data_IF_900041012216
#
_entry.id   IF_900041012216
#
_cell.length_a   1.000
_cell.length_b   1.000
_cell.length_c   1.000
_cell.angle_alpha   90.00
_cell.angle_beta   90.00
_cell.angle_gamma   90.00
#
_symmetry.space_group_name_H-M   'P 1'
#
loop_
_entity.id
_entity.type
_entity.pdbx_description
1 polymer ?
#
# COMPACT_ATOMS: atom_id res chain seq x y z
N UNK A 1 -28.06 29.76 -37.76
CA UNK A 1 -27.46 28.67 -37.47
C UNK A 1 -27.95 28.83 -36.01
N UNK A 2 -27.86 27.91 -35.00
CA UNK A 2 -27.47 27.72 -33.64
C UNK A 2 -25.98 28.15 -33.21
N UNK A 3 -26.25 28.97 -32.11
CA UNK A 3 -24.61 29.42 -31.79
C UNK A 3 -24.87 28.61 -30.48
N UNK A 4 -23.38 28.08 -30.73
CA UNK A 4 -22.82 27.00 -29.38
C UNK A 4 -21.29 27.46 -28.59
N UNK A 5 -20.93 27.05 -27.77
CA UNK A 5 -19.88 27.03 -27.46
C UNK A 5 -18.57 25.92 -27.19
N UNK A 6 -17.59 26.58 -27.74
CA UNK A 6 -16.29 24.85 -27.44
C UNK A 6 -15.68 25.32 -26.24
N UNK A 7 -15.80 24.20 -25.39
CA UNK A 7 -14.75 24.26 -23.95
C UNK A 7 -13.43 23.72 -24.44
N UNK A 8 -12.27 24.25 -24.12
CA UNK A 8 -10.54 24.07 -24.14
C UNK A 8 -10.38 24.10 -22.79
N UNK A 9 -9.91 22.66 -22.58
CA UNK A 9 -9.06 22.19 -21.11
C UNK A 9 -7.41 22.27 -21.51
N UNK A 10 -6.65 23.40 -20.77
CA UNK A 10 -5.56 23.21 -21.02
C UNK A 10 -5.00 23.82 -22.91
N UNK A 11 -5.77 24.38 -23.26
CA UNK A 11 -5.59 24.41 -24.82
C UNK A 11 -6.10 23.77 -25.54
N UNK A 12 -6.55 22.58 -25.16
CA UNK A 12 -7.16 21.46 -25.89
C UNK A 12 -8.53 21.64 -25.78
N UNK A 13 -9.21 21.46 -27.35
CA UNK A 13 -10.73 21.58 -27.46
C UNK A 13 -11.17 20.03 -26.72
N UNK A 14 -11.94 20.36 -25.87
CA UNK A 14 -12.74 19.09 -24.79
C UNK A 14 -14.33 19.03 -25.17
N UNK A 15 -14.79 19.78 -25.64
CA UNK A 15 -16.31 19.37 -25.97
C UNK A 15 -17.19 20.99 -26.12
N UNK A 16 -18.03 20.45 -27.36
CA UNK A 16 -19.09 21.60 -27.37
C UNK A 16 -20.32 21.89 -26.50
N UNK A 17 -20.99 22.08 -26.46
CA UNK A 17 -22.77 22.83 -25.80
C UNK A 17 -23.03 23.50 -26.54
N UNK A 18 -24.72 24.00 -26.11
CA UNK A 18 -25.27 25.13 -26.47
C UNK A 18 -26.04 25.77 -25.35
N UNK A 19 -25.54 25.30 -23.91
CA UNK A 19 -26.07 26.15 -22.89
C UNK A 19 -24.89 26.89 -22.50
N UNK A 20 -25.32 27.87 -21.81
CA UNK A 20 -24.18 28.74 -21.28
C UNK A 20 -23.50 28.33 -19.48
N UNK A 21 -23.70 27.20 -19.29
CA UNK A 21 -22.70 26.05 -18.29
C UNK A 21 -22.84 24.47 -18.72
N UNK A 22 -21.73 24.30 -18.88
CA UNK A 22 -21.12 22.69 -18.17
C UNK A 22 -20.48 22.24 -17.61
N UNK A 23 -20.51 21.26 -16.96
CA UNK A 23 -19.97 21.08 -15.78
C UNK A 23 -18.75 19.77 -16.07
N UNK A 24 -17.83 19.75 -15.75
CA UNK A 24 -17.08 19.03 -16.35
C UNK A 24 -16.80 18.02 -15.35
N UNK A 25 -16.64 16.60 -15.64
CA UNK A 25 -16.10 15.27 -14.94
C UNK A 25 -14.92 14.80 -15.26
N UNK A 26 -14.89 13.55 -14.33
CA UNK A 26 -13.59 13.23 -14.46
C UNK A 26 -11.70 13.74 -14.13
N UNK A 27 -12.38 15.32 -13.68
CA UNK A 27 -10.79 15.80 -13.51
C UNK A 27 -10.13 15.24 -12.10
N UNK A 28 -8.82 15.10 -12.49
CA UNK A 28 -8.11 14.22 -11.47
C UNK A 28 -7.49 15.32 -9.95
N UNK A 29 -7.90 14.36 -9.08
CA UNK A 29 -6.95 14.92 -8.37
C UNK A 29 -5.92 15.43 -7.97
N UNK A 30 -5.59 16.52 -7.46
CA UNK A 30 -4.89 17.31 -6.84
C UNK A 30 -3.95 18.38 -8.40
N UNK A 31 -4.49 17.94 -9.32
CA UNK A 31 -4.30 18.70 -10.64
C UNK A 31 -4.53 20.02 -10.81
N UNK A 32 -3.80 20.55 -11.67
CA UNK A 32 -3.79 21.85 -12.34
C UNK A 32 -4.65 22.04 -13.64
N UNK A 33 -6.02 22.78 -13.65
CA UNK A 33 -6.15 23.13 -14.82
C UNK A 33 -6.42 24.35 -15.39
N UNK A 34 -6.53 24.83 -16.91
CA UNK A 34 -7.04 26.22 -17.27
C UNK A 34 -7.97 25.50 -18.28
N UNK A 35 -8.91 26.28 -18.16
CA UNK A 35 -10.40 26.62 -19.12
C UNK A 35 -10.28 28.10 -19.49
N UNK A 36 -10.74 27.68 -20.97
CA UNK A 36 -11.41 28.73 -21.88
C UNK A 36 -12.18 28.40 -22.71
N UNK A 37 -13.45 29.51 -22.94
CA UNK A 37 -14.48 29.05 -23.78
C UNK A 37 -14.36 29.82 -25.13
N UNK A 38 -14.80 29.77 -26.26
CA UNK A 38 -14.90 30.08 -28.11
C UNK A 38 -16.72 30.04 -28.45
N UNK A 39 -17.13 30.86 -29.00
CA UNK A 39 -18.09 30.82 -28.97
C UNK A 39 -18.10 30.26 -31.22
N UNK A 40 -19.03 29.43 -31.52
CA UNK A 40 -19.06 28.80 -32.28
C UNK A 40 -20.40 29.27 -32.94
N UNK A 41 -20.60 29.46 -34.25
CA UNK A 41 -21.66 29.98 -35.22
C UNK A 41 -22.01 28.30 -36.09
N UNK A 42 -21.16 27.49 -36.02
CA UNK A 42 -21.23 26.22 -37.42
C UNK A 42 -20.12 26.62 -38.35
N UNK A 43 -19.76 27.38 -38.70
CA UNK A 43 -18.99 28.01 -39.53
C UNK A 43 -17.42 28.72 -38.96
N UNK A 44 -17.63 29.95 -38.26
CA UNK A 44 -16.25 30.86 -37.82
C UNK A 44 -16.65 30.35 -36.00
N UNK A 45 -15.63 30.44 -35.64
CA UNK A 45 -15.41 30.21 -33.98
C UNK A 45 -14.46 31.81 -33.78
N UNK A 46 -15.05 32.63 -32.44
CA UNK A 46 -14.77 33.57 -32.15
C UNK A 46 -13.11 33.52 -31.14
N UNK A 47 -13.23 34.81 -30.84
CA UNK A 47 -11.52 34.45 -30.10
C UNK A 47 -11.88 34.28 -28.66
N UNK A 48 -10.78 34.07 -27.41
CA UNK A 48 -10.75 33.32 -26.27
C UNK A 48 -11.78 33.92 -25.35
N UNK A 49 -12.26 33.44 -24.90
CA UNK A 49 -12.56 34.28 -23.15
C UNK A 49 -11.08 34.51 -22.49
N UNK A 50 -11.23 34.83 -21.40
CA UNK A 50 -10.86 34.89 -20.07
C UNK A 50 -10.47 33.67 -19.53
N UNK A 51 -9.33 33.50 -19.18
CA UNK A 51 -8.74 31.93 -18.89
C UNK A 51 -9.22 31.68 -17.56
N UNK A 52 -9.84 30.50 -16.43
CA UNK A 52 -9.98 30.55 -15.06
C UNK A 52 -8.38 29.46 -15.49
N UNK A 53 -7.97 29.34 -14.17
CA UNK A 53 -7.19 28.93 -13.67
C UNK A 53 -7.07 27.91 -12.32
N UNK A 54 -7.51 26.44 -11.92
CA UNK A 54 -7.81 26.24 -10.65
C UNK A 54 -6.95 24.91 -10.34
N UNK A 55 -6.70 24.18 -9.06
CA UNK A 55 -6.00 23.06 -8.43
C UNK A 55 -7.16 22.25 -7.65
N UNK A 56 -7.42 21.42 -8.21
CA UNK A 56 -8.34 20.09 -7.74
C UNK A 56 -7.48 19.83 -6.42
N UNK A 57 -8.95 19.50 -5.44
CA UNK A 57 -8.93 19.46 -4.38
C UNK A 57 -7.89 17.77 -4.20
N UNK A 58 -7.62 17.41 -3.18
CA UNK A 58 -6.66 15.60 -2.88
C UNK A 58 -7.93 14.94 -2.08
N UNK A 59 -7.41 13.91 -2.67
CA UNK A 59 -8.73 12.64 -2.54
C UNK A 59 -7.81 12.29 -0.75
N UNK A 60 -8.53 11.61 0.34
CA UNK A 60 -7.87 11.08 1.69
C UNK A 60 -8.15 10.19 1.45
N UNK A 61 -7.12 9.58 1.99
CA UNK A 61 -7.20 7.97 2.76
C UNK A 61 -8.66 7.71 3.83
N UNK A 62 -9.41 6.76 3.53
CA UNK A 62 -10.65 6.56 3.78
C UNK A 62 -9.62 5.81 5.52
N UNK A 63 -9.14 4.36 4.76
CA UNK A 63 -8.85 3.45 5.90
C UNK A 63 -7.92 2.45 4.66
N UNK A 64 -6.87 2.01 5.63
CA UNK A 64 -6.15 0.55 5.41
C UNK A 64 -6.23 -0.32 5.67
N UNK A 65 -6.40 -1.97 5.21
CA UNK A 65 -6.29 -2.78 5.30
C UNK A 65 -5.06 -3.69 5.14
N UNK A 66 -5.40 -4.82 5.94
CA UNK A 66 -4.06 -5.92 6.03
C UNK A 66 -4.36 -7.60 5.25
N UNK A 67 -3.91 -7.85 4.50
CA UNK A 67 -4.22 -9.35 3.85
C UNK A 67 -3.83 -10.21 5.23
N UNK A 68 -3.63 -10.19 6.38
CA UNK A 68 -3.35 -10.57 7.19
C UNK A 68 -3.33 -10.43 8.47
N UNK A 69 -4.31 -9.94 9.51
CA UNK A 69 -4.34 -9.67 10.67
C UNK A 69 -3.50 -10.67 11.92
N UNK A 70 -3.21 -11.99 12.07
CA UNK A 70 -2.40 -12.77 12.64
C UNK A 70 -1.18 -13.59 12.04
N UNK A 71 -0.07 -14.39 12.04
CA UNK A 71 0.62 -14.84 11.21
C UNK A 71 1.58 -15.73 12.29
N UNK A 72 1.78 -16.65 12.18
CA UNK A 72 2.57 -17.81 12.61
C UNK A 72 3.66 -18.11 11.34
N UNK A 73 5.09 -18.06 12.00
CA UNK A 73 6.42 -18.36 11.32
C UNK A 73 7.79 -18.50 11.72
N UNK A 74 8.30 -19.62 11.16
CA UNK A 74 9.62 -20.23 12.19
C UNK A 74 10.88 -18.71 12.51
N UNK A 75 11.38 -18.93 12.84
CA UNK A 75 12.61 -18.28 13.07
C UNK A 75 14.09 -18.42 11.61
N UNK A 76 13.85 -16.88 11.24
CA UNK A 76 15.25 -17.35 9.98
C UNK A 76 13.70 -17.23 8.39
N UNK A 77 12.34 -17.51 8.76
CA UNK A 77 11.35 -17.11 7.76
C UNK A 77 10.86 -15.55 7.70
N UNK A 78 10.62 -15.61 6.08
CA UNK A 78 10.22 -14.09 6.21
C UNK A 78 8.43 -14.25 5.62
N UNK A 79 7.84 -13.24 5.83
CA UNK A 79 6.26 -13.12 5.19
C UNK A 79 6.14 -11.52 4.45
N UNK A 80 5.06 -11.24 3.41
CA UNK A 80 5.06 -10.53 2.98
C UNK A 80 3.64 -10.13 3.29
N UNK A 81 3.43 -8.82 4.35
CA UNK A 81 2.32 -8.19 4.65
C UNK A 81 2.61 -7.32 3.39
N UNK A 82 0.54 -7.34 3.27
CA UNK A 82 0.37 -5.99 2.04
C UNK A 82 -0.86 -5.06 2.52
N UNK A 83 -0.83 -4.19 2.24
CA UNK A 83 -1.48 -2.98 2.85
C UNK A 83 -2.02 -2.64 1.68
N UNK A 84 -3.79 -2.48 1.82
CA UNK A 84 -4.32 -2.17 0.97
C UNK A 84 -5.70 -0.72 1.31
N UNK A 85 -5.34 0.42 0.28
CA UNK A 85 -5.54 1.55 0.86
C UNK A 85 -7.07 1.91 -0.12
N UNK A 86 -8.24 2.55 1.20
CA UNK A 86 -9.49 2.78 -0.07
C UNK A 86 -9.64 4.25 0.69
N UNK A 87 -10.05 4.88 -0.24
CA UNK A 87 -10.17 4.60 -1.78
C UNK A 87 -9.14 4.51 -2.69
N UNK A 88 -9.07 3.62 -3.39
CA UNK A 88 -7.93 3.84 -4.38
C UNK A 88 -7.50 4.59 -5.56
N UNK A 89 -7.94 5.79 -5.22
CA UNK A 89 -7.57 6.81 -6.35
C UNK A 89 -7.46 8.31 -5.13
N UNK A 90 -6.64 7.57 -3.64
CA UNK A 90 -6.41 8.71 -2.66
C UNK A 90 -5.03 9.37 -3.53
N UNK A 91 -4.93 10.21 -3.32
CA UNK A 91 -4.11 11.55 -3.71
C UNK A 91 -2.01 11.03 -2.76
N UNK A 92 -2.68 10.38 -1.35
CA UNK A 92 -1.43 10.30 -0.74
C UNK A 92 -1.95 8.53 -0.14
N UNK A 93 -0.81 7.90 -0.63
CA UNK A 93 -1.21 6.18 -0.25
C UNK A 93 0.08 5.86 0.33
N UNK A 94 0.69 6.97 0.96
CA UNK A 94 2.05 6.15 1.37
C UNK A 94 1.79 5.78 2.61
N UNK A 95 2.73 4.09 2.90
CA UNK A 95 2.36 3.76 4.29
C UNK A 95 4.28 3.40 4.78
N UNK A 96 3.70 3.97 5.92
CA UNK A 96 4.77 3.48 6.93
C UNK A 96 4.75 2.05 7.83
N UNK A 97 6.13 1.01 7.52
CA UNK A 97 5.75 0.36 8.66
C UNK A 97 6.56 0.66 9.77
N UNK A 98 6.44 -0.53 11.17
CA UNK A 98 6.70 -0.70 11.92
C UNK A 98 6.89 -1.83 12.89
N UNK A 99 7.71 -2.13 13.81
CA UNK A 99 7.58 -3.08 14.20
C UNK A 99 7.43 -2.60 15.85
N UNK A 100 6.75 -3.76 16.40
CA UNK A 100 6.52 -3.38 18.13
C UNK A 100 7.87 -3.73 19.17
N UNK A 101 8.36 -4.56 18.20
CA UNK A 101 10.20 -5.61 18.85
C UNK A 101 10.59 -6.32 17.15
N UNK A 102 11.89 -5.19 17.35
CA UNK A 102 12.57 -4.98 16.05
C UNK A 102 13.70 -6.21 16.01
N UNK A 103 13.95 -6.84 17.93
CA UNK A 103 14.62 -7.53 18.12
C UNK A 103 14.18 -8.93 17.50
N UNK A 104 12.81 -8.99 17.96
CA UNK A 104 12.06 -10.53 17.42
C UNK A 104 11.52 -10.59 16.20
N UNK A 105 10.83 -9.41 15.25
CA UNK A 105 10.74 -9.21 13.86
C UNK A 105 10.69 -8.03 13.45
N UNK A 106 11.43 -7.80 12.18
CA UNK A 106 11.80 -6.64 11.62
C UNK A 106 10.94 -6.47 10.21
N UNK A 107 10.55 -5.42 10.01
CA UNK A 107 9.65 -5.41 9.06
C UNK A 107 10.55 -4.09 8.00
N UNK A 108 10.53 -4.49 6.17
CA UNK A 108 10.95 -3.52 5.14
C UNK A 108 10.07 -2.07 5.26
N UNK A 109 10.43 -1.02 4.59
CA UNK A 109 9.54 -0.54 3.59
C UNK A 109 8.42 -0.67 2.73
N UNK A 110 8.07 -2.49 2.37
CA UNK A 110 7.55 -2.77 1.36
C UNK A 110 6.94 -3.91 2.51
N UNK A 111 6.59 -3.81 3.72
CA UNK A 111 5.61 -4.75 4.23
C UNK A 111 6.70 -6.29 4.19
N UNK A 112 8.15 -6.21 3.81
CA UNK A 112 8.43 -8.00 3.69
C UNK A 112 9.19 -8.10 5.23
N UNK A 113 8.26 -8.72 6.03
CA UNK A 113 8.79 -9.22 7.84
C UNK A 113 9.59 -10.42 7.79
N UNK A 114 10.77 -10.32 8.42
CA UNK A 114 11.65 -11.41 9.25
C UNK A 114 11.92 -11.59 10.62
N UNK A 115 11.56 -12.69 10.46
CA UNK A 115 11.66 -13.41 12.01
C UNK A 115 13.20 -13.75 12.57
N UNK A 116 13.56 -12.76 13.16
CA UNK A 116 14.95 -13.06 14.56
C UNK A 116 14.83 -13.93 15.24
N UNK A 117 13.92 -13.27 15.94
CA UNK A 117 13.85 -14.36 17.65
C UNK A 117 12.48 -14.63 17.23
N UNK A 118 12.35 -16.09 18.55
CA UNK A 118 11.26 -16.78 18.98
C UNK A 118 10.59 -16.15 19.44
N UNK A 119 8.99 -15.81 19.76
CA UNK A 119 8.53 -14.58 20.64
C UNK A 119 7.06 -14.00 20.14
N UNK A 120 6.62 -12.95 20.30
CA UNK A 120 5.88 -12.35 19.78
C UNK A 120 6.28 -10.91 19.04
N UNK A 121 5.43 -10.56 18.09
CA UNK A 121 5.46 -9.02 17.68
C UNK A 121 4.29 -8.38 17.13
N UNK A 122 4.14 -7.42 16.91
CA UNK A 122 3.18 -6.64 15.96
C UNK A 122 3.38 -5.56 15.31
N UNK A 123 3.19 -5.76 14.22
CA UNK A 123 3.59 -5.18 12.88
C UNK A 123 2.48 -4.47 12.58
N UNK A 124 2.40 -2.78 12.44
CA UNK A 124 2.04 -1.57 12.53
C UNK A 124 1.94 -1.20 10.94
N UNK A 125 0.90 -0.83 9.90
CA UNK A 125 0.88 -0.25 8.61
C UNK A 125 0.05 1.54 9.38
N UNK A 126 1.27 2.34 8.93
CA UNK A 126 0.30 3.91 8.97
C UNK A 126 0.16 4.55 7.89
N UNK A 127 -0.76 4.94 7.29
CA UNK A 127 -0.79 6.22 6.36
C UNK A 127 -0.37 7.56 7.38
N UNK A 128 -0.11 8.37 6.06
CA UNK A 128 0.02 10.15 6.55
C UNK A 128 -0.86 10.48 6.99
N UNK A 129 -2.13 10.54 6.99
CA UNK A 129 -3.32 11.11 7.34
C UNK A 129 -3.97 10.36 8.67
N UNK A 130 -3.28 9.61 9.00
CA UNK A 130 -3.10 8.63 10.56
C UNK A 130 -4.04 7.63 10.88
N UNK A 131 -4.40 7.15 9.43
CA UNK A 131 -4.86 5.57 9.54
C UNK A 131 -4.42 4.21 9.88
N UNK A 132 -4.82 3.32 10.27
CA UNK A 132 -3.34 2.50 11.05
C UNK A 132 -3.89 0.62 10.61
N UNK A 133 -3.35 -0.04 10.58
CA UNK A 133 -3.78 -1.74 10.81
C UNK A 133 -2.83 -1.91 10.89
N UNK A 134 -3.18 -3.36 11.84
CA UNK A 134 -2.23 -4.32 12.78
C UNK A 134 -2.28 -5.66 12.10
N UNK A 135 -0.96 -6.29 12.63
CA UNK A 135 -0.57 -7.75 12.52
C UNK A 135 -0.21 -8.73 13.38
N UNK A 136 -0.79 -9.52 14.42
CA UNK A 136 -0.12 -10.02 15.57
C UNK A 136 1.10 -11.25 14.75
N UNK A 137 2.20 -11.30 14.96
CA UNK A 137 2.92 -12.51 14.23
C UNK A 137 3.33 -12.77 16.08
N UNK A 138 3.60 -14.40 15.34
CA UNK A 138 4.14 -15.68 16.45
C UNK A 138 5.53 -15.98 15.82
N UNK A 139 6.76 -16.17 16.25
CA UNK A 139 7.38 -16.81 15.74
C UNK A 139 8.43 -17.85 16.82
N UNK A 140 8.22 -18.77 15.91
CA UNK A 140 8.45 -20.09 16.46
C UNK A 140 9.81 -21.02 16.27
N UNK A 141 10.13 -21.56 17.44
CA UNK A 141 11.64 -21.91 17.25
C UNK A 141 11.82 -23.12 15.60
N UNK A 142 12.75 -23.06 15.14
CA UNK A 142 13.12 -24.24 14.13
C UNK A 142 13.49 -25.50 15.26
N UNK A 143 12.83 -26.08 15.21
CA UNK A 143 13.06 -27.45 15.96
C UNK A 143 14.12 -28.84 15.11
N UNK A 144 15.47 -29.12 15.50
CA UNK A 144 16.74 -29.36 14.61
C UNK A 144 16.64 -30.71 15.25
N UNK A 145 16.81 -31.55 14.36
CA UNK A 145 16.91 -33.32 14.78
C UNK A 145 18.50 -33.47 14.89
N UNK A 146 18.34 -34.51 16.08
CA UNK A 146 19.72 -34.33 16.71
C UNK A 146 20.43 -35.76 15.75
N UNK A 147 21.76 -35.39 15.67
CA UNK A 147 22.83 -36.40 15.36
C UNK A 147 23.50 -36.97 16.10
N UNK A 148 24.45 -37.34 15.10
CA UNK A 148 25.40 -38.42 15.67
C UNK A 148 25.22 -39.24 17.31
N UNK A 149 24.30 -40.06 17.20
CA UNK A 149 23.83 -41.34 18.25
C UNK A 149 25.18 -42.02 18.30
N UNK A 150 25.24 -42.23 19.56
CA UNK A 150 26.55 -43.26 19.82
C UNK A 150 25.69 -44.24 21.40
N UNK A 151 26.67 -45.43 21.40
CA UNK A 151 26.33 -46.01 22.38
C UNK A 151 27.58 -46.73 22.87
N UNK A 152 27.66 -46.28 24.20
CA UNK A 152 28.49 -46.76 24.99
C UNK A 152 28.49 -47.40 26.69
N UNK A 153 29.76 -47.85 27.05
CA UNK A 153 29.49 -48.39 28.17
C UNK A 153 28.29 -49.66 28.15
N UNK A 154 27.84 -50.36 26.75
CA UNK A 154 27.65 -51.64 27.04
C UNK A 154 27.57 -52.41 27.91
N UNK A 155 26.65 -53.19 28.86
CA UNK A 155 26.57 -54.59 29.53
C UNK A 155 25.33 -55.29 29.18
N UNK A 156 25.28 -56.38 29.96
CA UNK A 156 23.98 -57.72 29.59
C UNK A 156 23.01 -56.61 29.66
N UNK A 157 22.96 -55.47 30.48
CA UNK A 157 21.30 -54.85 30.87
C UNK A 157 21.31 -53.64 30.77
N UNK A 158 22.35 -52.52 30.57
CA UNK A 158 22.33 -51.04 30.74
C UNK A 158 22.99 -50.62 29.07
N UNK A 159 22.89 -49.19 28.12
CA UNK A 159 23.61 -48.79 27.82
C UNK A 159 23.52 -47.01 27.87
N UNK A 160 24.75 -46.90 27.60
CA UNK A 160 24.34 -45.11 27.90
C UNK A 160 24.75 -44.80 26.12
N UNK A 161 23.33 -44.07 25.90
CA UNK A 161 22.97 -42.81 24.58
C UNK A 161 23.78 -41.90 25.07
N UNK A 162 24.55 -41.50 23.69
CA UNK A 162 24.85 -39.92 23.33
C UNK A 162 25.04 -39.39 22.14
N UNK A 163 24.15 -38.27 22.20
CA UNK A 163 24.60 -37.69 20.56
C UNK A 163 24.70 -36.35 20.91
N UNK A 164 24.65 -35.54 19.67
CA UNK A 164 24.89 -33.83 19.41
C UNK A 164 23.38 -33.30 19.23
N UNK A 165 23.68 -32.10 19.37
CA UNK A 165 22.62 -30.58 19.33
C UNK A 165 22.27 -31.13 17.75
N UNK A 166 21.49 -31.06 16.99
CA UNK A 166 20.85 -30.87 15.98
C UNK A 166 21.14 -29.71 15.39
N UNK A 167 21.73 -29.04 13.84
CA UNK A 167 22.03 -27.79 13.96
C UNK A 167 21.33 -27.19 12.95
#
# INVERSE_FOLDING_TARGET
>A
MAISYKIYQDDVFLKEVTELTATITDLQPNTKYTFHVTEFDGVDESGKSNVVEFTTGTIAVESITLNATEQSIKKGETFQLTATITPEDATDKTITWTSSDEKVATVSNTGLITALLSGSATITASTSNGKTATCALTITPVIKVPTELTATNVTATSVTLGWKKGV
#
